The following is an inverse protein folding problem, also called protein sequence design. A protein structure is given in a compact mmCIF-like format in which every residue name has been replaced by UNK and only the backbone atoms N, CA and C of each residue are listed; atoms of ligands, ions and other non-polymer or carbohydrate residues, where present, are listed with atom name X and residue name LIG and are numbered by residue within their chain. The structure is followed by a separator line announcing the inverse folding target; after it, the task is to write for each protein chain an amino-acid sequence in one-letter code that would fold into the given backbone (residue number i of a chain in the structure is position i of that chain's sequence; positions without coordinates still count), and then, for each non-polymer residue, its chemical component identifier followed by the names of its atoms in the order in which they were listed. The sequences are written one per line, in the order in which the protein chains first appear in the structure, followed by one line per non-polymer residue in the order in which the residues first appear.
data_IF_669269710982
#
_entry.id   IF_669269710982
#
_cell.length_a   1.000
_cell.length_b   1.000
_cell.length_c   1.000
_cell.angle_alpha   90.00
_cell.angle_beta   90.00
_cell.angle_gamma   90.00
#
_symmetry.space_group_name_H-M   'P 1'
#
loop_
_entity.id
_entity.type
_entity.pdbx_description
1 polymer ?
#
# COMPACT_ATOMS: atom_id res chain seq x y z
N UNK A 1 6.41 -15.59 8.93
CA UNK A 1 7.15 -15.85 10.49
C UNK A 1 6.43 -16.43 11.49
N UNK A 2 7.07 -17.65 12.29
CA UNK A 2 6.57 -17.84 13.06
C UNK A 2 7.31 -17.07 13.73
N UNK A 3 7.57 -16.24 14.42
CA UNK A 3 7.65 -15.11 15.41
C UNK A 3 9.24 -15.20 15.66
N UNK A 4 9.96 -14.80 16.79
CA UNK A 4 11.13 -15.07 17.59
C UNK A 4 11.38 -16.64 17.14
N UNK A 5 10.85 -17.65 16.67
CA UNK A 5 11.32 -18.80 16.55
C UNK A 5 12.59 -19.15 15.88
N UNK A 6 12.49 -17.89 14.33
CA UNK A 6 13.23 -18.03 13.56
C UNK A 6 14.66 -17.11 13.75
N UNK A 7 16.08 -17.23 13.69
CA UNK A 7 17.31 -16.82 14.02
C UNK A 7 17.12 -15.40 12.76
N UNK A 8 17.41 -14.12 13.84
CA UNK A 8 17.96 -13.18 12.79
C UNK A 8 18.52 -13.28 11.54
N UNK A 9 19.68 -14.38 11.26
CA UNK A 9 20.39 -14.85 10.37
C UNK A 9 19.17 -15.68 9.14
N UNK A 10 18.83 -16.63 9.75
CA UNK A 10 18.00 -16.69 8.89
C UNK A 10 16.56 -16.04 8.14
N UNK A 11 15.89 -15.63 9.07
CA UNK A 11 14.95 -14.32 8.91
C UNK A 11 15.48 -13.87 7.30
N UNK A 12 16.92 -12.77 7.86
CA UNK A 12 17.55 -12.00 6.35
C UNK A 12 17.94 -12.79 5.56
N UNK A 13 18.28 -14.26 5.43
CA UNK A 13 18.92 -14.68 4.45
C UNK A 13 17.64 -15.42 3.60
N UNK A 14 16.44 -15.86 3.50
CA UNK A 14 15.16 -15.88 3.27
C UNK A 14 15.11 -14.76 2.20
N UNK A 15 15.03 -13.42 3.02
CA UNK A 15 14.45 -12.06 2.51
C UNK A 15 15.67 -11.87 1.25
N UNK A 16 16.93 -12.05 1.93
CA UNK A 16 18.23 -11.89 0.78
C UNK A 16 18.11 -12.85 -0.72
N UNK A 17 18.03 -14.32 -0.06
CA UNK A 17 17.82 -14.74 -1.28
C UNK A 17 16.94 -14.90 -2.10
N UNK A 18 15.57 -14.16 -1.63
CA UNK A 18 13.97 -14.38 -2.60
C UNK A 18 14.60 -13.89 -3.84
N UNK A 19 14.87 -12.35 -4.27
CA UNK A 19 15.12 -11.84 -5.88
C UNK A 19 15.77 -12.69 -6.18
N UNK A 20 16.88 -13.34 -6.08
CA UNK A 20 17.85 -14.41 -7.02
C UNK A 20 17.27 -15.50 -7.68
N UNK A 21 16.35 -16.30 -6.40
CA UNK A 21 15.89 -17.48 -6.69
C UNK A 21 14.34 -17.18 -7.75
N UNK A 22 13.51 -16.26 -7.57
CA UNK A 22 12.57 -15.55 -8.25
C UNK A 22 13.08 -14.93 -10.07
N UNK A 23 14.25 -14.70 -10.19
CA UNK A 23 14.95 -14.35 -10.97
C UNK A 23 15.29 -15.03 -12.33
N UNK A 24 16.04 -16.35 -11.59
CA UNK A 24 16.73 -17.46 -12.15
C UNK A 24 15.44 -18.43 -12.36
N UNK A 25 14.05 -18.27 -11.56
CA UNK A 25 12.62 -18.73 -12.25
C UNK A 25 11.99 -17.95 -13.27
N UNK A 26 12.40 -17.01 -12.99
CA UNK A 26 11.60 -16.59 -14.36
C UNK A 26 12.33 -16.35 -15.30
N UNK A 27 13.34 -16.34 -15.61
CA UNK A 27 14.39 -16.52 -16.95
C UNK A 27 14.78 -17.72 -17.22
N UNK A 28 14.80 -18.93 -17.15
CA UNK A 28 15.15 -20.42 -16.75
C UNK A 28 14.65 -20.81 -17.24
N UNK A 29 12.85 -20.96 -16.56
CA UNK A 29 12.02 -21.91 -16.93
C UNK A 29 10.88 -20.92 -17.25
N UNK A 30 11.24 -19.74 -17.62
CA UNK A 30 10.18 -19.18 -18.76
C UNK A 30 8.71 -18.87 -17.71
N UNK A 31 8.88 -19.28 -15.96
CA UNK A 31 7.53 -19.34 -15.36
C UNK A 31 7.24 -17.72 -14.91
N UNK A 32 5.69 -17.47 -15.55
CA UNK A 32 5.05 -16.64 -15.09
C UNK A 32 4.22 -16.17 -13.90
N UNK A 33 5.23 -15.38 -12.90
CA UNK A 33 4.50 -15.42 -11.18
C UNK A 33 4.05 -14.03 -11.14
N UNK A 34 2.44 -14.34 -10.78
CA UNK A 34 1.58 -13.60 -11.62
C UNK A 34 1.58 -12.63 -10.15
N UNK A 35 1.91 -13.20 -8.46
CA UNK A 35 1.51 -12.37 -7.03
C UNK A 35 3.19 -12.54 -6.54
N UNK A 36 3.44 -12.13 -5.79
CA UNK A 36 4.64 -12.73 -4.78
C UNK A 36 3.80 -11.95 -3.27
N UNK A 37 3.49 -13.19 -2.67
CA UNK A 37 2.66 -12.72 -1.30
C UNK A 37 3.76 -13.13 0.07
N UNK A 38 4.15 -12.99 1.00
CA UNK A 38 4.31 -12.62 1.82
C UNK A 38 3.67 -13.13 3.38
N UNK A 39 3.27 -14.06 3.95
CA UNK A 39 2.00 -14.49 4.95
C UNK A 39 3.40 -14.70 5.80
N UNK A 40 2.21 -14.47 7.25
CA UNK A 40 3.06 -14.92 8.68
C UNK A 40 2.87 -15.97 9.26
N UNK A 41 0.98 -16.82 9.07
CA UNK A 41 1.09 -17.73 9.08
C UNK A 41 0.44 -18.40 7.80
N UNK A 42 0.18 -19.79 7.74
CA UNK A 42 -0.34 -20.83 6.51
C UNK A 42 -2.18 -20.98 6.92
N UNK A 43 -2.13 -20.26 7.94
CA UNK A 43 -3.62 -19.92 8.47
C UNK A 43 -4.23 -19.04 7.41
N UNK A 44 -3.59 -18.06 7.16
CA UNK A 44 -3.98 -17.22 6.57
C UNK A 44 -3.92 -17.28 4.87
N UNK A 45 -3.84 -18.28 4.59
CA UNK A 45 -4.14 -18.86 3.04
C UNK A 45 -5.37 -19.36 3.00
N UNK A 46 -6.49 -18.49 3.00
CA UNK A 46 -7.54 -19.05 2.67
C UNK A 46 -8.22 -18.76 1.16
N UNK A 47 -9.25 -19.49 0.73
CA UNK A 47 -9.50 -19.30 -1.22
C UNK A 47 -9.46 -17.84 -1.11
N UNK A 48 -10.74 -17.13 0.14
CA UNK A 48 -10.93 -15.80 -0.35
C UNK A 48 -10.09 -14.63 -0.21
N UNK A 49 -8.60 -14.89 0.41
CA UNK A 49 -7.56 -14.13 0.60
C UNK A 49 -6.37 -14.27 -0.79
N UNK A 50 -6.56 -15.66 -0.80
CA UNK A 50 -5.90 -15.81 -2.21
C UNK A 50 -6.46 -15.23 -3.23
N UNK A 51 -7.80 -15.49 -3.16
CA UNK A 51 -8.53 -14.19 -4.72
C UNK A 51 -8.49 -12.80 -4.75
N UNK A 52 -8.41 -12.05 -3.34
CA UNK A 52 -8.61 -10.94 -3.16
C UNK A 52 -7.35 -10.37 -3.19
N UNK A 53 -5.86 -10.93 -3.17
CA UNK A 53 -4.91 -11.06 -3.45
C UNK A 53 -4.15 -10.53 -5.16
N UNK A 54 -4.45 -11.70 -5.72
CA UNK A 54 -4.39 -12.08 -7.27
C UNK A 54 -5.44 -11.30 -8.08
N UNK A 55 -6.95 -10.47 -7.78
CA UNK A 55 -7.64 -9.87 -8.20
C UNK A 55 -7.92 -8.39 -6.88
N UNK A 56 -7.18 -7.63 -6.97
CA UNK A 56 -7.17 -6.84 -5.84
C UNK A 56 -8.81 -5.76 -6.55
N UNK A 57 -9.36 -5.87 -5.13
CA UNK A 57 -10.78 -5.29 -5.13
C UNK A 57 -10.49 -3.98 -5.45
N UNK A 58 -11.25 -2.46 -6.61
CA UNK A 58 -11.23 -1.25 -6.81
C UNK A 58 -11.93 -0.47 -5.41
N UNK A 59 -11.18 -0.13 -4.61
CA UNK A 59 -11.95 0.58 -3.29
C UNK A 59 -12.62 2.37 -3.77
N UNK A 60 -13.71 1.55 -4.21
CA UNK A 60 -14.00 2.93 -4.92
C UNK A 60 -15.04 3.97 -3.50
N UNK A 61 -14.58 4.80 -3.43
CA UNK A 61 -14.75 5.74 -2.19
C UNK A 61 -14.11 5.26 -1.25
N UNK A 62 -13.58 6.12 -0.83
CA UNK A 62 -12.54 6.78 1.00
C UNK A 62 -13.94 7.56 1.18
N UNK A 63 -14.67 6.69 2.45
CA UNK A 63 -15.77 7.72 3.03
C UNK A 63 -14.98 8.52 3.81
N UNK A 64 -15.18 10.32 3.89
CA UNK A 64 -14.81 10.64 4.35
C UNK A 64 -15.76 11.26 5.87
N UNK A 65 -15.37 11.53 6.80
CA UNK A 65 -16.22 12.04 8.46
C UNK A 65 -16.81 13.39 7.54
N UNK A 66 -17.85 13.69 7.92
CA UNK A 66 -18.17 15.29 7.73
C UNK A 66 -17.16 16.09 8.46
N UNK A 67 -16.89 17.33 7.99
CA UNK A 67 -16.31 18.09 8.91
C UNK A 67 -17.51 18.71 10.13
N UNK A 68 -17.03 18.68 11.03
CA UNK A 68 -17.56 19.06 12.16
C UNK A 68 -18.24 20.95 11.70
N UNK A 69 -19.57 20.95 12.03
CA UNK A 69 -20.03 21.75 12.43
C UNK A 69 -19.13 23.56 12.44
N UNK A 70 -19.34 25.01 11.86
CA UNK A 70 -18.05 25.21 11.61
C UNK A 70 -18.64 26.53 12.67
N UNK A 71 -18.09 27.46 13.51
CA UNK A 71 -18.08 28.54 14.45
C UNK A 71 -19.58 29.24 14.09
N UNK A 72 -20.19 29.26 15.16
CA UNK A 72 -21.13 29.40 15.59
C UNK A 72 -21.13 31.49 15.17
N UNK A 73 -22.12 31.98 15.08
CA UNK A 73 -22.14 33.54 14.45
C UNK A 73 -21.25 33.96 13.43
N UNK A 74 -20.78 32.90 12.61
CA UNK A 74 -20.23 33.33 10.89
C UNK A 74 -20.68 34.75 10.37
N UNK A 75 -20.16 36.01 10.33
CA UNK A 75 -20.50 36.53 9.72
C UNK A 75 -19.33 37.06 8.50
N UNK A 76 -20.43 36.54 7.12
CA UNK A 76 -19.92 36.81 5.89
C UNK A 76 -19.34 35.04 5.28
N UNK A 77 -19.54 35.65 3.70
CA UNK A 77 -18.97 34.48 2.74
C UNK A 77 -17.58 33.78 3.34
N UNK A 78 -16.91 32.94 2.53
CA UNK A 78 -15.80 32.26 3.22
C UNK A 78 -14.72 33.23 1.54
N UNK A 79 -13.60 33.82 2.22
CA UNK A 79 -12.75 34.40 1.26
C UNK A 79 -11.31 33.73 0.71
N UNK A 80 -11.33 33.56 -0.60
CA UNK A 80 -10.09 33.44 -1.02
C UNK A 80 -8.90 34.29 -0.41
N UNK A 81 -8.03 34.10 0.47
CA UNK A 81 -6.83 34.39 0.74
C UNK A 81 -6.09 33.79 0.14
N UNK A 82 -5.25 34.36 -1.26
CA UNK A 82 -3.93 34.64 -2.00
C UNK A 82 -2.67 34.17 -0.96
N UNK A 83 -2.22 33.05 -0.71
CA UNK A 83 -1.15 33.17 0.35
C UNK A 83 0.62 34.20 -0.91
N UNK A 84 1.00 34.61 0.14
CA UNK A 84 2.67 35.52 -0.57
C UNK A 84 3.22 34.59 -1.28
N UNK A 85 2.78 34.38 -2.72
CA UNK A 85 3.57 33.77 -3.39
C UNK A 85 3.18 33.00 -5.00
N UNK A 86 2.03 33.28 -5.00
CA UNK A 86 1.02 33.13 -6.45
C UNK A 86 0.89 34.48 -7.12
N UNK A 87 2.07 35.59 -7.16
CA UNK A 87 2.01 36.30 -8.36
C UNK A 87 2.92 35.73 -9.80
N UNK A 88 2.40 35.48 -10.53
CA UNK A 88 3.37 35.04 -11.81
C UNK A 88 3.87 36.63 -12.58
N UNK A 89 5.33 36.15 -12.46
CA UNK A 89 5.68 37.18 -14.05
C UNK A 89 5.50 36.58 -15.09
N UNK A 90 4.69 37.09 -15.94
CA UNK A 90 4.49 37.40 -17.43
C UNK A 90 5.09 38.16 -18.32
N UNK A 91 6.43 37.67 -18.39
CA UNK A 91 6.96 38.55 -19.53
C UNK A 91 8.21 38.33 -19.82
#
# INVERSE_FOLDING_TARGET
MPGYKCGIKERMLYSSCKSRLLDTVEQEFSLEITKKIEIDDGAELTAEFLYDEVHPKQHAFKQAFAKPRGPVGKRGQKRLIKGPGENGEDS
#
